data_IF_742671856291
#
_entry.id   IF_742671856291
#
_cell.length_a   1.000
_cell.length_b   1.000
_cell.length_c   1.000
_cell.angle_alpha   90.00
_cell.angle_beta   90.00
_cell.angle_gamma   90.00
#
_symmetry.space_group_name_H-M   'P 1'
#
loop_
_entity.id
_entity.type
_entity.pdbx_description
1 polymer ?
#
# COMPACT_ATOMS: atom_id res chain seq x y z
N UNK A 1 -3.53 18.83 -8.64
CA UNK A 1 -5.22 19.13 -8.98
C UNK A 1 -5.62 18.74 -7.66
N UNK A 2 -6.05 18.76 -6.82
CA UNK A 2 -7.03 17.34 -6.04
C UNK A 2 -8.79 17.38 -6.46
N UNK A 3 -8.81 16.59 -7.19
CA UNK A 3 -9.82 16.22 -7.69
C UNK A 3 -10.91 15.71 -6.88
N UNK A 4 -12.19 16.11 -6.34
CA UNK A 4 -13.13 15.72 -5.84
C UNK A 4 -13.67 16.40 -4.19
N UNK A 5 -13.21 17.28 -3.90
CA UNK A 5 -13.51 17.96 -2.11
C UNK A 5 -14.67 18.67 -2.58
N UNK A 6 -14.15 19.51 -3.41
CA UNK A 6 -15.21 20.36 -3.95
C UNK A 6 -16.57 20.09 -4.35
N UNK A 7 -17.28 18.92 -4.45
CA UNK A 7 -18.71 18.58 -4.40
C UNK A 7 -18.94 17.09 -3.37
N UNK A 8 -18.31 17.48 -2.38
CA UNK A 8 -18.38 15.83 -1.62
C UNK A 8 -20.16 16.17 -0.78
N UNK A 9 -20.80 15.05 -2.19
CA UNK A 9 -21.89 14.70 -1.19
C UNK A 9 -21.79 14.14 0.11
N UNK A 10 -23.19 14.58 0.77
CA UNK A 10 -23.13 14.07 2.54
C UNK A 10 -23.36 12.01 1.77
N UNK A 11 -22.53 11.23 2.79
CA UNK A 11 -22.44 10.31 2.55
C UNK A 11 -21.12 9.27 3.24
N UNK A 12 -21.26 7.92 2.99
CA UNK A 12 -20.04 6.88 3.16
C UNK A 12 -19.07 7.00 2.44
N UNK A 13 -17.90 7.92 3.06
CA UNK A 13 -16.23 7.19 2.24
C UNK A 13 -15.69 6.20 2.65
N UNK A 14 -14.38 5.94 2.34
CA UNK A 14 -13.94 4.28 2.55
C UNK A 14 -12.02 5.35 1.83
N UNK A 15 -11.31 5.81 3.43
CA UNK A 15 -9.96 6.23 2.54
C UNK A 15 -8.80 5.00 2.92
N UNK A 16 -8.45 4.92 1.79
CA UNK A 16 -7.47 3.12 1.42
C UNK A 16 -6.37 4.22 1.61
N UNK A 17 -5.11 4.13 3.00
CA UNK A 17 -3.78 4.28 2.78
C UNK A 17 -3.04 3.13 2.75
N UNK A 18 -2.39 3.07 1.57
CA UNK A 18 -1.07 1.89 1.30
C UNK A 18 0.10 2.39 1.33
N UNK A 19 1.29 2.23 2.32
CA UNK A 19 2.33 3.10 2.50
C UNK A 19 3.56 1.56 2.08
N UNK A 20 4.63 2.10 2.18
CA UNK A 20 5.61 0.77 2.11
C UNK A 20 5.61 -0.26 3.54
N UNK A 21 5.27 -0.40 4.25
CA UNK A 21 4.89 -1.36 5.29
C UNK A 21 4.03 -1.22 5.69
N UNK A 22 2.77 -0.66 5.91
CA UNK A 22 1.39 -0.36 6.70
C UNK A 22 0.29 -0.25 5.43
N UNK A 23 -0.76 -0.82 6.18
CA UNK A 23 -1.84 -0.78 5.38
C UNK A 23 -2.94 -0.03 6.21
N UNK A 24 -3.56 1.01 5.90
CA UNK A 24 -4.76 1.43 6.62
C UNK A 24 -5.96 1.72 6.11
N UNK A 25 -7.13 1.47 6.52
CA UNK A 25 -8.52 1.49 6.31
C UNK A 25 -9.53 2.27 7.06
N UNK A 26 -10.26 3.55 6.58
CA UNK A 26 -11.06 4.42 7.55
C UNK A 26 -12.33 4.39 7.08
N UNK A 27 -13.42 3.96 7.59
CA UNK A 27 -14.69 4.49 7.15
C UNK A 27 -15.01 5.65 7.71
N UNK A 28 -15.38 7.11 6.64
CA UNK A 28 -15.34 8.27 7.50
C UNK A 28 -17.07 8.29 6.58
N UNK A 29 -17.86 9.18 7.48
CA UNK A 29 -19.27 9.98 7.09
C UNK A 29 -19.48 11.24 7.12
N UNK A 30 -19.44 11.73 5.86
CA UNK A 30 -19.40 13.28 5.98
C UNK A 30 -20.91 13.68 6.18
N UNK A 31 -20.98 14.89 6.80
CA UNK A 31 -22.42 15.02 7.01
C UNK A 31 -22.44 16.95 7.46
N UNK A 32 -23.21 17.30 6.55
CA UNK A 32 -22.77 18.91 7.15
C UNK A 32 -21.65 19.65 6.90
N UNK A 33 -20.85 19.13 6.17
CA UNK A 33 -19.48 19.36 6.13
C UNK A 33 -18.13 18.81 7.00
N UNK A 34 -18.98 17.78 7.49
CA UNK A 34 -18.11 17.60 9.24
C UNK A 34 -17.72 16.05 8.81
N UNK A 35 -16.57 15.73 8.83
CA UNK A 35 -16.24 13.92 8.45
C UNK A 35 -16.22 13.40 10.10
N UNK A 36 -16.80 12.52 9.83
CA UNK A 36 -16.74 11.56 11.11
C UNK A 36 -16.36 10.48 11.19
N UNK A 37 -15.38 9.52 11.89
CA UNK A 37 -14.80 8.80 11.80
C UNK A 37 -15.65 7.68 12.43
N UNK A 38 -16.19 6.51 12.04
CA UNK A 38 -16.99 5.53 11.54
C UNK A 38 -16.48 3.94 12.42
N UNK A 39 -15.40 3.95 11.47
CA UNK A 39 -14.45 2.76 11.80
C UNK A 39 -12.80 2.87 11.33
N UNK A 40 -11.96 2.36 12.04
CA UNK A 40 -10.38 2.14 11.41
C UNK A 40 -10.06 0.99 11.92
N UNK A 41 -8.89 0.15 10.35
CA UNK A 41 -8.64 -0.75 10.93
C UNK A 41 -7.53 -1.13 9.90
N UNK A 42 -6.28 -1.74 10.37
CA UNK A 42 -5.50 -1.90 9.30
C UNK A 42 -4.26 -2.79 9.99
N UNK A 43 -3.29 -3.41 9.06
CA UNK A 43 -2.19 -3.62 9.32
C UNK A 43 -0.92 -2.95 9.45
N UNK A 44 -0.13 -3.15 10.36
CA UNK A 44 1.31 -2.65 10.47
C UNK A 44 2.43 -3.54 10.10
N UNK A 45 1.99 -4.61 9.62
CA UNK A 45 3.46 -5.16 8.83
C UNK A 45 3.26 -5.68 7.43
N UNK A 46 1.89 -4.90 6.57
CA UNK A 46 1.64 -5.17 5.36
C UNK A 46 1.62 -3.85 4.55
N UNK A 47 2.52 -3.95 3.27
CA UNK A 47 2.85 -2.64 2.70
C UNK A 47 3.33 -2.53 1.24
N UNK A 48 3.42 -1.59 0.86
CA UNK A 48 4.57 -2.30 -0.59
C UNK A 48 5.86 -2.58 -0.41
N UNK A 49 6.33 -2.76 0.76
CA UNK A 49 7.81 -3.82 0.95
C UNK A 49 7.45 -5.35 0.50
N UNK A 50 6.35 -6.04 1.20
CA UNK A 50 5.73 -7.22 0.36
C UNK A 50 5.76 -7.66 -0.82
N UNK A 51 4.65 -6.64 -1.44
CA UNK A 51 4.58 -6.79 -2.77
C UNK A 51 5.89 -6.97 -3.22
N UNK A 52 6.89 -5.92 -3.41
CA UNK A 52 8.83 -5.60 -4.08
C UNK A 52 9.03 -7.49 -3.17
N UNK A 53 9.15 -7.72 -2.68
CA UNK A 53 9.92 -8.90 -1.62
C UNK A 53 8.65 -9.68 -2.75
N UNK A 54 7.58 -10.30 -2.74
CA UNK A 54 6.84 -11.24 -3.47
C UNK A 54 7.52 -11.20 -5.30
N UNK A 55 7.17 -9.89 -5.96
CA UNK A 55 7.32 -9.71 -7.38
C UNK A 55 9.29 -10.32 -7.03
N UNK A 56 10.37 -9.87 -6.26
CA UNK A 56 11.89 -10.57 -6.09
C UNK A 56 12.19 -11.92 -6.43
N UNK A 57 11.46 -12.31 -5.35
CA UNK A 57 11.04 -13.81 -4.85
C UNK A 57 10.05 -14.80 -6.44
N UNK A 58 8.86 -14.08 -6.96
CA UNK A 58 8.82 -14.70 -8.37
C UNK A 58 9.96 -14.78 -9.78
N UNK A 59 10.92 -13.38 -9.84
CA UNK A 59 11.64 -13.44 -10.48
C UNK A 59 12.49 -14.37 -10.49
N UNK A 60 13.26 -14.84 -9.04
CA UNK A 60 13.94 -15.61 -8.66
C UNK A 60 13.66 -16.90 -8.92
N UNK A 61 12.38 -17.69 -8.88
CA UNK A 61 11.79 -18.93 -8.89
C UNK A 61 11.39 -19.30 -10.55
N UNK A 62 11.38 -17.96 -11.15
CA UNK A 62 11.09 -18.19 -12.51
C UNK A 62 12.21 -18.57 -13.40
N UNK A 63 13.37 -17.15 -13.22
CA UNK A 63 14.77 -17.89 -13.95
C UNK A 63 15.59 -19.01 -13.08
N UNK A 64 14.87 -19.36 -12.45
CA UNK A 64 16.00 -20.82 -11.71
C UNK A 64 16.96 -20.33 -10.92
N UNK A 65 16.84 -19.38 -10.51
CA UNK A 65 18.48 -18.40 -10.07
C UNK A 65 18.24 -19.40 -8.35
N UNK A 66 19.47 -20.00 -8.14
CA UNK A 66 19.82 -20.60 -6.84
C UNK A 66 19.66 -19.41 -5.73
N UNK A 67 20.49 -19.43 -4.69
CA UNK A 67 20.90 -18.71 -3.91
C UNK A 67 21.81 -17.40 -4.29
N UNK A 68 21.17 -16.36 -4.24
CA UNK A 68 21.89 -15.22 -5.19
C UNK A 68 22.83 -14.31 -3.67
N UNK A 69 23.70 -13.80 -4.15
CA UNK A 69 24.74 -13.16 -2.85
C UNK A 69 23.84 -12.12 -2.02
N UNK A 70 24.51 -12.07 -1.06
CA UNK A 70 23.73 -10.63 -0.46
C UNK A 70 24.10 -9.07 -0.97
N UNK A 71 24.82 -9.27 -1.78
CA UNK A 71 25.42 -7.97 -2.38
C UNK A 71 24.13 -7.72 -3.85
N UNK A 72 24.11 -8.88 -4.46
CA UNK A 72 22.72 -9.27 -5.69
C UNK A 72 21.77 -8.68 -4.95
N UNK A 73 20.97 -10.04 -4.16
CA UNK A 73 19.92 -9.50 -3.26
C UNK A 73 19.25 -7.97 -3.19
N UNK A 74 20.76 -7.11 -2.46
CA UNK A 74 20.30 -5.72 -2.24
C UNK A 74 19.76 -5.08 -3.50
N UNK A 75 20.56 -4.87 -4.54
CA UNK A 75 20.39 -4.62 -5.86
C UNK A 75 19.18 -5.05 -6.72
N UNK A 76 18.87 -6.16 -6.37
CA UNK A 76 17.66 -6.69 -7.06
C UNK A 76 16.25 -6.13 -6.63
N UNK A 77 16.55 -6.05 -4.83
CA UNK A 77 15.29 -5.34 -4.18
C UNK A 77 15.10 -4.19 -4.60
N UNK A 78 16.16 -3.25 -4.92
CA UNK A 78 16.32 -1.68 -5.35
C UNK A 78 15.92 -1.44 -6.53
N UNK A 79 16.06 -2.45 -7.48
CA UNK A 79 14.85 -2.64 -8.99
C UNK A 79 14.02 -3.04 -8.47
N UNK A 80 13.35 -3.87 -7.82
CA UNK A 80 12.13 -3.77 -7.54
C UNK A 80 10.99 -3.20 -7.28
N UNK A 81 11.64 -1.99 -6.53
CA UNK A 81 10.94 -0.48 -5.69
C UNK A 81 10.95 0.92 -7.01
N UNK A 82 11.69 0.41 -8.42
CA UNK A 82 11.69 1.39 -8.82
C UNK A 82 10.72 1.28 -9.98
#
# INVERSE_FOLDING_TARGET
MPYGLDNASEGIYAVYDLGGGTFDLSILKLSRGVFEVLATAGDTALGGDDFDHRVYCWALETQRVGPVSPADTRLLMMKARE
#
